data_IF_310715300417
#
_entry.id   IF_310715300417
#
_cell.length_a   1.000
_cell.length_b   1.000
_cell.length_c   1.000
_cell.angle_alpha   90.00
_cell.angle_beta   90.00
_cell.angle_gamma   90.00
#
_symmetry.space_group_name_H-M   'P 1'
#
loop_
_entity.id
_entity.type
_entity.pdbx_description
1 polymer ?
#
# COMPACT_ATOMS: atom_id res chain seq x y z
N UNK A 1 -75.36 -34.22 20.36
CA UNK A 1 -74.04 -34.02 21.05
C UNK A 1 -72.84 -34.00 20.55
N UNK A 2 -72.46 -35.35 20.29
CA UNK A 2 -70.96 -36.02 19.73
C UNK A 2 -70.95 -35.19 18.40
N UNK A 3 -71.35 -34.96 17.46
CA UNK A 3 -71.31 -34.36 16.52
C UNK A 3 -70.76 -32.35 16.36
N UNK A 4 -71.30 -31.93 17.37
CA UNK A 4 -71.34 -30.64 17.68
C UNK A 4 -69.40 -30.95 18.12
N UNK A 5 -69.07 -31.38 19.23
CA UNK A 5 -67.74 -31.72 19.83
C UNK A 5 -66.88 -31.97 18.65
N UNK A 6 -67.18 -32.59 17.33
CA UNK A 6 -66.58 -32.82 16.39
C UNK A 6 -65.88 -32.03 15.42
N UNK A 7 -67.23 -31.06 15.30
CA UNK A 7 -67.22 -29.96 14.57
C UNK A 7 -66.30 -28.93 14.81
N UNK A 8 -66.40 -29.19 16.46
CA UNK A 8 -65.39 -27.79 17.11
C UNK A 8 -63.60 -28.51 17.36
N UNK A 9 -64.27 -29.48 17.84
CA UNK A 9 -62.65 -29.87 17.33
C UNK A 9 -61.66 -29.59 16.16
N UNK A 10 -62.37 -30.34 15.05
CA UNK A 10 -61.93 -29.70 13.81
C UNK A 10 -61.58 -28.33 13.47
N UNK A 11 -62.29 -27.60 13.93
CA UNK A 11 -62.45 -25.77 13.58
C UNK A 11 -61.14 -25.19 14.71
N UNK A 12 -61.04 -25.88 16.27
CA UNK A 12 -60.02 -25.83 16.94
C UNK A 12 -58.65 -26.43 15.79
N UNK A 13 -58.65 -27.66 15.54
CA UNK A 13 -57.50 -27.92 14.57
C UNK A 13 -57.17 -27.44 13.43
N UNK A 14 -58.29 -26.77 13.09
CA UNK A 14 -57.73 -25.46 11.96
C UNK A 14 -57.27 -24.37 12.03
N UNK A 15 -57.71 -23.69 13.34
CA UNK A 15 -57.33 -22.31 13.60
C UNK A 15 -55.54 -22.48 13.98
N UNK A 16 -55.65 -23.51 14.88
CA UNK A 16 -54.21 -23.49 14.92
C UNK A 16 -53.42 -23.69 13.75
N UNK A 17 -54.01 -24.40 12.75
CA UNK A 17 -52.84 -24.80 11.73
C UNK A 17 -52.74 -23.41 10.76
N UNK A 18 -53.76 -22.42 10.82
CA UNK A 18 -54.08 -21.15 9.85
C UNK A 18 -52.66 -20.03 10.49
N UNK A 19 -53.07 -20.27 12.37
CA UNK A 19 -52.24 -19.29 13.42
C UNK A 19 -50.55 -19.84 13.01
N UNK A 20 -50.12 -20.86 12.82
CA UNK A 20 -48.99 -21.94 12.49
C UNK A 20 -48.51 -21.05 11.03
N UNK A 21 -49.18 -21.34 9.68
CA UNK A 21 -48.77 -20.96 8.65
C UNK A 21 -48.81 -19.46 8.69
N UNK A 22 -49.35 -18.32 9.76
CA UNK A 22 -49.21 -17.31 9.36
C UNK A 22 -47.72 -17.19 10.17
N UNK A 23 -47.62 -17.43 11.31
CA UNK A 23 -45.93 -17.43 11.91
C UNK A 23 -45.54 -17.92 11.09
N UNK A 24 -44.87 -18.67 10.31
CA UNK A 24 -43.89 -19.32 9.37
C UNK A 24 -44.00 -18.27 8.06
N UNK A 25 -44.99 -18.09 7.94
CA UNK A 25 -45.29 -16.96 6.38
C UNK A 25 -44.29 -15.32 6.77
N UNK A 26 -44.48 -15.24 8.35
CA UNK A 26 -43.63 -14.04 8.98
C UNK A 26 -42.32 -14.01 9.04
N UNK A 27 -42.21 -15.21 9.80
CA UNK A 27 -40.74 -15.54 9.23
C UNK A 27 -39.77 -15.73 8.09
N UNK A 28 -40.48 -16.57 7.55
CA UNK A 28 -40.10 -16.33 5.76
C UNK A 28 -39.50 -14.81 5.33
N UNK A 29 -40.93 -14.22 5.40
CA UNK A 29 -40.88 -12.88 5.02
C UNK A 29 -39.65 -12.17 5.44
N UNK A 30 -39.35 -11.99 7.25
CA UNK A 30 -38.36 -11.96 7.49
C UNK A 30 -36.54 -12.30 7.17
N UNK A 31 -36.67 -13.57 7.08
CA UNK A 31 -35.91 -14.21 6.34
C UNK A 31 -35.01 -13.89 5.34
N UNK A 32 -36.26 -13.64 4.35
CA UNK A 32 -36.18 -13.00 2.98
C UNK A 32 -35.40 -11.87 3.29
N UNK A 33 -36.31 -10.97 3.65
CA UNK A 33 -35.79 -9.33 3.88
C UNK A 33 -34.17 -9.46 4.63
N UNK A 34 -33.87 -10.05 5.23
CA UNK A 34 -32.21 -10.28 5.61
C UNK A 34 -31.63 -10.78 4.59
N UNK A 35 -31.64 -11.66 3.86
CA UNK A 35 -31.11 -12.78 2.80
C UNK A 35 -30.92 -11.44 1.35
N UNK A 36 -32.05 -10.81 1.64
CA UNK A 36 -32.04 -9.76 0.18
C UNK A 36 -30.76 -8.41 0.50
N UNK A 37 -30.69 -8.04 1.70
CA UNK A 37 -29.36 -7.71 2.29
C UNK A 37 -28.13 -7.77 1.91
N UNK A 38 -28.02 -8.93 2.89
CA UNK A 38 -26.78 -9.94 2.48
C UNK A 38 -26.67 -9.68 1.10
N UNK A 39 -27.48 -9.74 0.09
CA UNK A 39 -26.99 -10.32 -0.83
C UNK A 39 -26.32 -8.61 -1.56
N UNK A 40 -27.27 -7.81 -1.20
CA UNK A 40 -26.80 -6.36 -1.41
C UNK A 40 -25.58 -5.91 -0.77
N UNK A 41 -24.83 -6.47 -0.26
CA UNK A 41 -23.69 -6.36 1.03
C UNK A 41 -22.91 -7.20 -0.02
N UNK A 42 -22.84 -8.36 -0.55
CA UNK A 42 -22.04 -8.78 -1.18
C UNK A 42 -21.78 -8.49 -2.41
N UNK A 43 -22.67 -7.87 -2.92
CA UNK A 43 -23.01 -7.57 -4.35
C UNK A 43 -21.64 -6.16 -4.58
N UNK A 44 -22.08 -5.14 -3.38
CA UNK A 44 -21.41 -4.22 -3.52
C UNK A 44 -19.93 -4.39 -2.86
N UNK A 45 -19.69 -5.56 -2.08
CA UNK A 45 -18.11 -5.69 -2.08
C UNK A 45 -17.62 -6.42 -3.30
N UNK A 46 -17.88 -7.33 -3.65
CA UNK A 46 -17.62 -7.59 -4.91
C UNK A 46 -17.49 -6.83 -5.96
N UNK A 47 -18.13 -5.93 -6.25
CA UNK A 47 -18.02 -4.55 -6.76
C UNK A 47 -16.30 -4.06 -6.76
N UNK A 48 -16.33 -3.62 -5.58
CA UNK A 48 -15.06 -2.96 -5.19
C UNK A 48 -13.96 -3.53 -4.87
N UNK A 49 -13.90 -5.34 -4.54
CA UNK A 49 -13.04 -5.46 -4.93
C UNK A 49 -12.69 -5.96 -6.60
N UNK A 50 -13.47 -5.94 -7.29
CA UNK A 50 -13.10 -6.02 -9.38
C UNK A 50 -12.30 -4.55 -8.73
N UNK A 51 -13.02 -3.65 -8.73
CA UNK A 51 -12.46 -2.65 -9.23
C UNK A 51 -10.47 -2.44 -8.47
N UNK A 52 -10.74 -3.22 -7.11
CA UNK A 52 -8.96 -2.96 -6.75
C UNK A 52 -7.79 -4.22 -7.49
N UNK A 53 -8.70 -5.17 -8.17
CA UNK A 53 -8.13 -6.17 -9.28
C UNK A 53 -7.81 -5.23 -10.71
N UNK A 54 -8.65 -4.72 -10.65
CA UNK A 54 -8.10 -4.17 -11.97
C UNK A 54 -7.52 -2.74 -11.69
N UNK A 55 -7.57 -2.19 -10.87
CA UNK A 55 -6.05 -1.30 -10.38
C UNK A 55 -4.70 -1.80 -9.84
N UNK A 56 -5.12 -3.10 -9.37
CA UNK A 56 -3.64 -3.56 -9.32
C UNK A 56 -3.28 -4.03 -10.65
N UNK A 57 -3.55 -4.64 -11.63
CA UNK A 57 -3.31 -5.39 -12.98
C UNK A 57 -2.90 -4.45 -13.41
N UNK A 58 -3.54 -3.06 -13.87
CA UNK A 58 -2.48 -1.69 -14.73
C UNK A 58 -1.52 -1.32 -13.45
N UNK A 59 -1.35 -1.23 -12.48
CA UNK A 59 -0.09 -1.30 -11.50
C UNK A 59 0.98 -2.07 -12.09
N UNK A 60 0.64 -3.39 -12.06
CA UNK A 60 1.54 -4.79 -12.51
C UNK A 60 2.20 -4.42 -13.82
N UNK A 61 1.39 -3.97 -14.58
CA UNK A 61 1.87 -4.28 -16.38
C UNK A 61 2.24 -2.77 -16.36
N UNK A 62 2.12 -1.34 -15.40
CA UNK A 62 3.22 -0.66 -15.65
C UNK A 62 4.50 -0.72 -14.93
N UNK A 63 4.29 -1.52 -13.81
CA UNK A 63 5.69 -1.97 -13.19
C UNK A 63 6.81 -2.70 -14.39
N UNK A 64 5.96 -3.65 -15.03
CA UNK A 64 6.67 -4.32 -16.07
C UNK A 64 7.33 -3.71 -17.15
N UNK A 65 6.61 -2.78 -17.59
CA UNK A 65 7.69 -1.64 -18.66
C UNK A 65 8.22 -0.63 -17.85
N UNK A 66 8.20 -0.13 -16.63
CA UNK A 66 9.43 0.87 -15.64
C UNK A 66 10.02 0.25 -15.67
N UNK A 67 10.17 -1.64 -14.75
CA UNK A 67 11.08 -2.14 -14.61
C UNK A 67 12.00 -2.82 -16.22
N UNK A 68 11.47 -2.89 -17.72
CA UNK A 68 12.23 -3.23 -18.81
C UNK A 68 12.81 -1.77 -19.44
N UNK A 69 12.09 -0.46 -19.03
CA UNK A 69 12.68 0.64 -19.14
C UNK A 69 13.80 0.92 -18.74
N UNK A 70 13.84 1.34 -16.94
CA UNK A 70 15.03 1.51 -16.20
C UNK A 70 16.25 0.02 -16.67
N UNK A 71 15.85 -1.07 -17.00
CA UNK A 71 17.06 -1.93 -17.54
C UNK A 71 17.75 -1.76 -18.87
N UNK A 72 16.94 -0.98 -19.79
CA UNK A 72 17.37 -0.06 -20.96
C UNK A 72 18.03 0.95 -20.64
N UNK A 73 17.41 2.30 -19.90
CA UNK A 73 18.44 3.23 -19.54
C UNK A 73 19.57 2.98 -18.60
N UNK A 74 19.85 2.10 -18.38
CA UNK A 74 20.95 1.54 -17.65
C UNK A 74 21.86 1.21 -18.37
N UNK A 75 22.04 0.50 -19.27
CA UNK A 75 22.50 -0.11 -20.17
C UNK A 75 22.86 1.01 -21.28
N UNK A 76 22.38 2.16 -21.37
CA UNK A 76 22.96 3.58 -21.98
C UNK A 76 23.84 4.28 -21.20
N UNK A 77 23.81 3.72 -19.61
CA UNK A 77 23.62 4.82 -18.66
C UNK A 77 25.38 4.05 -18.24
N UNK A 78 25.93 3.00 -18.96
CA UNK A 78 27.02 1.97 -18.62
C UNK A 78 28.20 1.74 -19.79
N UNK A 79 27.38 2.18 -21.32
CA UNK A 79 27.67 2.06 -22.32
C UNK A 79 28.70 3.28 -22.80
N UNK A 80 30.03 3.00 -23.25
CA UNK A 80 30.95 3.91 -23.41
C UNK A 80 30.82 4.45 -25.27
N UNK A 81 29.35 4.55 -25.62
CA UNK A 81 28.73 5.15 -26.68
C UNK A 81 29.61 6.59 -26.72
N UNK A 82 30.39 7.25 -27.79
CA UNK A 82 29.97 8.37 -28.57
C UNK A 82 28.91 8.79 -28.52
N UNK A 83 28.77 10.00 -27.79
CA UNK A 83 27.27 10.69 -28.03
C UNK A 83 26.21 9.82 -27.20
N UNK A 84 26.77 9.52 -25.76
CA UNK A 84 26.01 9.42 -24.49
C UNK A 84 24.45 9.85 -24.45
N UNK A 85 24.72 11.21 -24.50
CA UNK A 85 23.83 12.46 -24.16
C UNK A 85 22.73 12.43 -25.06
N UNK A 86 23.05 12.25 -26.48
CA UNK A 86 21.83 12.04 -27.03
C UNK A 86 21.21 11.02 -27.56
N UNK A 87 21.52 10.21 -26.74
CA UNK A 87 20.56 8.56 -27.06
C UNK A 87 19.13 8.60 -26.48
N UNK A 88 18.40 8.57 -26.80
CA UNK A 88 16.58 8.60 -26.51
C UNK A 88 16.67 7.65 -25.39
N UNK A 89 16.10 8.03 -24.65
CA UNK A 89 15.86 7.46 -23.50
C UNK A 89 13.66 6.62 -23.53
N UNK A 90 13.76 5.61 -23.35
CA UNK A 90 12.86 4.64 -22.95
C UNK A 90 12.27 5.21 -22.12
N UNK A 91 10.72 5.98 -22.33
CA UNK A 91 9.91 5.97 -21.40
C UNK A 91 9.30 5.68 -20.11
N UNK A 92 9.60 6.08 -19.32
CA UNK A 92 8.32 5.16 -17.89
C UNK A 92 6.92 4.99 -18.09
N UNK A 93 6.13 4.72 -17.60
CA UNK A 93 5.04 4.53 -17.69
C UNK A 93 4.53 4.92 -16.30
N UNK A 94 3.12 5.68 -16.22
CA UNK A 94 2.65 5.92 -14.93
C UNK A 94 2.06 4.69 -14.39
N UNK A 95 2.05 4.48 -13.10
CA UNK A 95 1.72 3.23 -12.30
C UNK A 95 0.09 3.38 -12.09
N UNK A 96 -0.59 4.27 -12.50
CA UNK A 96 -2.03 4.39 -12.04
C UNK A 96 -2.86 4.47 -13.07
N UNK A 97 -2.16 4.45 -14.92
CA UNK A 97 -2.61 4.66 -15.71
C UNK A 97 -2.43 3.69 -16.99
N UNK A 98 -0.81 2.78 -16.66
CA UNK A 98 -0.21 2.42 -17.45
C UNK A 98 0.28 2.97 -18.82
N UNK A 99 0.14 4.22 -19.08
CA UNK A 99 0.37 5.20 -20.17
C UNK A 99 1.63 5.59 -19.89
N UNK A 100 2.50 6.17 -20.97
CA UNK A 100 3.77 7.22 -20.65
C UNK A 100 3.77 7.77 -20.47
N UNK A 101 4.66 8.48 -19.04
CA UNK A 101 4.84 9.48 -18.44
C UNK A 101 4.38 10.76 -19.20
N UNK A 102 3.30 11.71 -19.01
CA UNK A 102 3.30 13.08 -19.77
C UNK A 102 4.47 13.57 -19.51
N UNK A 103 5.41 14.29 -20.52
CA UNK A 103 6.73 15.06 -20.50
C UNK A 103 7.91 14.93 -20.01
N UNK A 104 7.92 13.00 -20.27
CA UNK A 104 8.83 12.11 -19.97
C UNK A 104 10.06 12.84 -20.62
N UNK A 105 11.36 12.95 -20.10
CA UNK A 105 12.59 13.52 -20.84
C UNK A 105 13.21 12.70 -21.89
N UNK A 106 13.35 13.01 -23.23
CA UNK A 106 13.59 12.97 -24.02
C UNK A 106 14.95 11.96 -24.01
N UNK A 107 15.97 12.58 -23.44
CA UNK A 107 17.50 12.71 -22.97
C UNK A 107 18.19 12.61 -21.73
N UNK A 108 18.80 12.00 -21.52
CA UNK A 108 19.57 12.53 -19.96
C UNK A 108 19.98 13.81 -19.60
N UNK A 109 19.88 14.90 -20.57
CA UNK A 109 20.17 16.08 -20.45
C UNK A 109 18.64 16.73 -20.28
N UNK A 110 17.67 16.32 -20.85
CA UNK A 110 16.69 17.09 -20.50
C UNK A 110 16.21 17.25 -19.11
N UNK A 111 16.89 16.00 -18.42
CA UNK A 111 16.11 15.84 -17.06
C UNK A 111 17.03 17.04 -15.94
N UNK A 112 17.80 18.01 -16.69
CA UNK A 112 18.79 18.43 -15.60
C UNK A 112 17.81 20.24 -16.07
N UNK A 113 17.26 20.24 -17.25
CA UNK A 113 16.29 21.21 -17.41
C UNK A 113 14.68 21.47 -17.26
N UNK A 114 14.57 20.14 -17.11
CA UNK A 114 13.17 20.15 -16.42
C UNK A 114 12.04 20.26 -15.33
N UNK A 115 11.36 21.30 -15.54
CA UNK A 115 10.69 22.12 -14.73
C UNK A 115 10.62 21.71 -13.09
N UNK A 116 10.59 21.64 -12.18
CA UNK A 116 10.35 21.33 -10.30
C UNK A 116 9.13 20.56 -10.71
N UNK A 117 7.73 20.97 -11.44
CA UNK A 117 6.34 20.64 -11.30
C UNK A 117 6.75 19.43 -12.49
N UNK A 118 7.02 19.14 -13.17
CA UNK A 118 7.22 18.20 -14.25
C UNK A 118 7.65 16.95 -13.30
N UNK A 119 8.75 17.15 -12.45
CA UNK A 119 9.97 16.25 -11.98
C UNK A 119 8.70 15.77 -10.63
N UNK A 120 8.20 16.62 -10.18
CA UNK A 120 7.17 16.36 -9.30
C UNK A 120 6.17 15.05 -9.42
N UNK A 121 5.87 15.55 -10.74
CA UNK A 121 4.52 14.61 -11.50
C UNK A 121 4.92 14.22 -11.76
N UNK A 122 6.11 13.86 -12.49
CA UNK A 122 6.85 12.35 -12.70
C UNK A 122 7.35 11.31 -11.43
N UNK A 123 7.78 11.85 -10.39
CA UNK A 123 7.60 11.38 -9.03
C UNK A 123 6.37 10.43 -8.58
N UNK A 124 5.39 11.84 -8.79
CA UNK A 124 4.18 11.46 -8.25
C UNK A 124 3.52 9.90 -9.25
N UNK A 125 3.44 10.36 -10.23
CA UNK A 125 2.87 9.23 -10.89
C UNK A 125 3.78 7.71 -10.93
N UNK A 126 5.33 7.91 -10.37
CA UNK A 126 5.67 6.50 -10.44
C UNK A 126 5.79 5.97 -8.61
N UNK A 127 4.56 6.75 -7.85
CA UNK A 127 4.30 6.65 -6.47
C UNK A 127 5.93 7.20 -6.08
N UNK A 128 6.60 7.42 -5.90
CA UNK A 128 7.99 7.89 -5.53
C UNK A 128 7.62 9.02 -4.24
N UNK A 129 7.73 8.96 -2.98
CA UNK A 129 7.75 10.27 -2.66
C UNK A 129 9.21 10.77 -2.30
N UNK A 130 8.53 12.75 -2.44
CA UNK A 130 9.30 13.85 -2.84
C UNK A 130 9.15 14.96 -2.30
N UNK A 131 8.27 14.93 -0.75
CA UNK A 131 8.41 15.81 -0.09
C UNK A 131 9.19 16.02 0.70
N UNK A 132 9.70 17.38 1.10
CA UNK A 132 10.71 17.82 1.91
C UNK A 132 11.82 17.81 0.92
N UNK A 133 12.23 17.93 -0.57
CA UNK A 133 13.16 17.22 -0.94
C UNK A 133 13.38 18.98 -1.69
N UNK A 134 14.80 19.07 -2.02
CA UNK A 134 15.28 20.26 -3.14
C UNK A 134 14.93 19.93 -4.27
N UNK A 135 14.70 20.61 -5.07
CA UNK A 135 14.90 20.28 -6.66
C UNK A 135 15.67 19.92 -7.27
N UNK A 136 16.81 20.04 -6.73
CA UNK A 136 17.68 19.44 -7.22
C UNK A 136 17.98 17.19 -6.69
N UNK A 137 17.99 17.46 -5.24
CA UNK A 137 17.44 15.99 -4.55
C UNK A 137 16.21 15.28 -5.92
N UNK A 138 15.40 15.81 -6.17
CA UNK A 138 13.95 15.27 -6.78
C UNK A 138 14.53 14.90 -8.03
N UNK A 139 15.00 16.13 -8.68
CA UNK A 139 15.94 15.42 -10.15
C UNK A 139 16.85 14.78 -9.62
N UNK A 140 17.58 14.18 -9.17
CA UNK A 140 18.25 12.98 -8.82
C UNK A 140 17.87 12.12 -8.43
N UNK A 141 16.76 11.77 -7.74
CA UNK A 141 15.73 10.75 -7.40
C UNK A 141 15.42 10.41 -9.10
N UNK A 142 14.58 11.05 -9.47
CA UNK A 142 13.45 10.72 -11.00
C UNK A 142 15.07 9.89 -11.46
N UNK A 143 16.42 10.52 -11.82
CA UNK A 143 17.17 10.37 -12.75
C UNK A 143 17.62 8.67 -12.54
N UNK A 144 17.47 8.43 -10.66
CA UNK A 144 17.56 7.00 -9.78
C UNK A 144 16.72 6.03 -10.95
N UNK A 145 15.03 6.50 -10.48
CA UNK A 145 14.15 5.91 -11.40
C UNK A 145 13.91 5.91 -12.35
N UNK A 146 14.67 6.16 -13.54
CA UNK A 146 14.77 5.92 -14.89
C UNK A 146 16.06 5.18 -15.16
N UNK A 147 16.93 4.66 -14.17
CA UNK A 147 18.16 3.83 -14.20
C UNK A 147 19.12 4.39 -15.01
N UNK A 148 19.09 5.93 -14.55
CA UNK A 148 20.65 6.73 -14.90
C UNK A 148 21.59 6.70 -13.67
N UNK A 149 22.96 6.86 -13.86
CA UNK A 149 23.72 6.88 -12.97
C UNK A 149 23.60 8.04 -12.33
N UNK A 150 23.80 7.54 -10.91
CA UNK A 150 23.66 9.11 -9.71
C UNK A 150 24.90 10.06 -10.67
N UNK A 151 24.45 11.34 -11.01
CA UNK A 151 25.12 12.47 -11.14
C UNK A 151 25.71 13.23 -9.19
N UNK A 152 27.51 12.54 -9.04
CA UNK A 152 27.63 13.10 -7.89
C UNK A 152 27.11 14.73 -7.72
N UNK A 153 26.90 14.87 -6.47
CA UNK A 153 25.95 16.05 -6.37
C UNK A 153 27.35 16.77 -5.71
N UNK A 154 28.14 17.83 -6.65
CA UNK A 154 29.19 18.31 -6.25
C UNK A 154 30.23 18.31 -7.35
N UNK A 155 29.63 18.57 -8.34
CA UNK A 155 30.85 18.84 -9.28
C UNK A 155 32.20 20.31 -8.39
N UNK A 156 32.61 20.00 -7.52
CA UNK A 156 33.62 20.37 -6.87
C UNK A 156 34.89 19.85 -6.78
N UNK A 157 35.40 19.53 -8.14
CA UNK A 157 36.86 19.84 -7.96
C UNK A 157 37.83 20.20 -7.47
N UNK A 158 37.86 19.90 -5.80
CA UNK A 158 39.10 20.25 -5.01
C UNK A 158 40.52 19.03 -5.82
N UNK A 159 41.14 19.50 -6.33
CA UNK A 159 42.03 18.84 -6.00
C UNK A 159 42.68 18.75 -4.43
N UNK A 160 42.52 17.46 -3.66
CA UNK A 160 42.99 17.12 -2.90
C UNK A 160 44.89 17.10 -2.84
N UNK A 161 45.37 17.87 -2.55
CA UNK A 161 46.74 17.78 -2.53
C UNK A 161 46.77 16.08 -1.72
N UNK A 162 47.57 15.38 -2.09
CA UNK A 162 48.74 14.01 -1.84
C UNK A 162 49.13 14.75 0.06
N UNK A 163 47.71 14.75 1.12
CA UNK A 163 48.66 14.73 2.01
C UNK A 163 48.29 13.26 3.23
N UNK A 164 49.53 12.68 3.43
CA UNK A 164 49.61 11.43 4.07
C UNK A 164 49.50 11.57 5.27
N UNK A 165 47.97 11.38 6.02
CA UNK A 165 48.06 11.24 7.31
C UNK A 165 47.17 9.81 7.68
N UNK A 166 47.63 8.95 8.05
CA UNK A 166 47.45 7.84 9.05
C UNK A 166 46.14 7.96 9.36
N UNK A 167 45.12 7.15 8.35
CA UNK A 167 44.12 6.94 8.65
C UNK A 167 43.87 5.49 10.16
N UNK A 168 44.00 6.29 11.51
CA UNK A 168 43.76 5.33 12.47
C UNK A 168 42.55 4.47 12.30
N UNK A 169 42.45 3.11 11.85
CA UNK A 169 41.48 1.75 11.55
C UNK A 169 41.01 1.67 13.21
N UNK A 170 39.58 2.47 13.28
CA UNK A 170 38.92 1.96 14.70
C UNK A 170 39.39 0.88 15.08
N UNK A 171 39.51 0.59 16.61
CA UNK A 171 39.75 -0.25 16.74
C UNK A 171 38.63 -1.21 17.40
N UNK A 172 38.69 -2.93 17.50
CA UNK A 172 38.07 -3.53 17.32
C UNK A 172 36.90 -3.32 18.61
N UNK A 173 37.36 -2.89 19.40
CA UNK A 173 36.56 -2.62 20.62
C UNK A 173 35.41 -1.66 20.56
N UNK A 174 35.42 -0.68 19.67
CA UNK A 174 34.81 0.16 19.53
C UNK A 174 34.10 -0.03 18.78
N UNK A 175 33.62 -0.73 18.31
CA UNK A 175 32.85 -1.94 17.38
C UNK A 175 31.86 -2.56 18.54
N UNK A 176 32.21 -2.95 19.40
CA UNK A 176 31.74 -3.69 20.05
C UNK A 176 30.69 -3.20 21.14
N UNK A 177 31.18 -1.89 21.70
CA UNK A 177 30.55 -1.13 22.30
C UNK A 177 28.91 -0.49 21.71
N UNK A 178 29.48 -0.04 20.59
CA UNK A 178 27.99 0.51 19.74
C UNK A 178 27.46 -0.43 19.39
N UNK A 179 27.50 -2.14 19.34
CA UNK A 179 26.44 -2.92 18.96
C UNK A 179 25.65 -3.70 19.95
N UNK A 180 26.37 -3.19 21.60
CA UNK A 180 25.46 -3.65 22.77
C UNK A 180 24.64 -2.56 22.93
N UNK A 181 25.35 -1.46 22.99
CA UNK A 181 24.39 0.05 23.00
C UNK A 181 22.37 -0.16 22.00
N UNK A 182 22.82 -0.60 20.86
CA UNK A 182 21.88 -0.61 19.96
C UNK A 182 20.98 -1.91 20.16
N UNK A 183 21.63 -2.89 21.11
CA UNK A 183 20.87 -4.24 21.10
C UNK A 183 20.53 -3.73 22.53
N UNK A 184 20.93 -3.07 23.39
CA UNK A 184 19.96 -2.82 24.54
C UNK A 184 18.58 -1.74 24.14
N UNK A 185 18.87 -1.07 23.55
CA UNK A 185 17.81 0.45 23.25
C UNK A 185 16.78 -0.62 22.03
N UNK A 186 16.93 -1.25 21.37
CA UNK A 186 16.40 -2.19 20.85
C UNK A 186 15.07 -3.48 21.53
N UNK A 187 15.78 -3.75 22.93
CA UNK A 187 15.29 -4.73 24.03
C UNK A 187 13.95 -4.00 24.51
N UNK A 188 14.34 -2.50 24.33
CA UNK A 188 13.58 -1.39 25.79
C UNK A 188 12.19 -1.01 24.66
N UNK A 189 12.53 -1.06 23.22
CA UNK A 189 11.39 -0.63 22.72
C UNK A 189 10.77 -2.38 22.67
N UNK A 190 11.47 -3.19 22.50
CA UNK A 190 9.88 -4.16 22.50
C UNK A 190 9.51 -4.52 23.61
N UNK A 191 9.95 -4.11 24.80
CA UNK A 191 9.23 -4.40 26.06
C UNK A 191 8.15 -3.06 26.30
N UNK A 192 8.61 -2.29 25.87
CA UNK A 192 7.41 -0.69 25.82
C UNK A 192 6.10 -1.89 24.99
N UNK A 193 6.46 -2.33 23.89
CA UNK A 193 4.69 -2.71 22.69
C UNK A 193 4.62 -3.66 23.62
N UNK A 194 5.10 -4.50 24.25
CA UNK A 194 4.38 -5.96 25.10
C UNK A 194 3.81 -4.86 26.15
N UNK A 195 4.08 -4.00 26.69
CA UNK A 195 3.09 -3.64 27.56
C UNK A 195 2.04 -2.57 27.38
N UNK A 196 2.43 -2.16 26.57
CA UNK A 196 1.30 -1.55 25.50
C UNK A 196 -0.04 -2.74 24.85
N UNK A 197 0.49 -3.67 24.30
CA UNK A 197 -0.05 -4.76 23.91
C UNK A 197 -0.89 -5.35 25.29
N UNK A 198 -0.40 -5.59 26.38
CA UNK A 198 -1.61 -6.09 27.56
C UNK A 198 -2.28 -5.32 28.09
N UNK A 199 -1.90 -3.82 28.14
CA UNK A 199 -2.58 -2.66 28.97
C UNK A 199 -3.96 -2.58 28.05
N UNK A 200 -3.81 -3.01 26.52
CA UNK A 200 -5.01 -2.63 25.74
C UNK A 200 -6.25 -3.99 25.28
N UNK A 201 -4.97 -5.13 25.80
CA UNK A 201 -6.05 -6.28 25.75
C UNK A 201 -6.72 -6.37 27.20
N UNK A 202 -6.27 -5.59 28.12
CA UNK A 202 -6.94 -5.53 30.15
C UNK A 202 -8.02 -4.56 29.64
N UNK A 203 -8.34 -3.53 29.14
CA UNK A 203 -9.28 -2.45 28.25
C UNK A 203 -10.24 -3.24 27.89
N UNK A 204 -10.02 -3.77 26.99
CA UNK A 204 -10.78 -5.00 26.11
C UNK A 204 -11.80 -5.69 26.59
N UNK A 205 -11.50 -6.53 27.56
CA UNK A 205 -11.79 -7.05 28.72
C UNK A 205 -12.81 -6.61 29.61
N UNK A 206 -12.36 -5.46 30.14
CA UNK A 206 -13.50 -4.58 31.11
C UNK A 206 -14.64 -4.41 30.36
N UNK A 207 -14.53 -3.95 29.01
CA UNK A 207 -15.59 -3.19 27.99
C UNK A 207 -16.57 -4.67 27.61
N UNK A 208 -16.06 -5.84 27.60
CA UNK A 208 -16.71 -6.81 27.27
C UNK A 208 -17.81 -7.33 28.22
N UNK A 209 -17.23 -6.92 29.58
CA UNK A 209 -18.48 -7.55 30.59
C UNK A 209 -19.82 -6.91 31.12
N UNK A 210 -20.33 -6.11 30.71
CA UNK A 210 -21.37 -5.27 30.73
C UNK A 210 -22.46 -5.88 30.42
N UNK A 211 -23.05 -6.01 29.60
CA UNK A 211 -24.09 -6.64 28.86
C UNK A 211 -24.84 -7.86 28.46
N UNK A 212 -24.91 -8.18 30.21
CA UNK A 212 -25.58 -9.42 30.38
C UNK A 212 -26.17 -9.89 31.75
N UNK A 213 -27.18 -8.88 32.20
CA UNK A 213 -27.91 -8.40 33.23
C UNK A 213 -29.00 -7.42 32.78
N UNK A 214 -30.00 -8.24 31.76
CA UNK A 214 -31.33 -7.08 31.80
C UNK A 214 -32.12 -8.31 31.02
N UNK A 215 -32.87 -9.28 31.79
CA UNK A 215 -34.40 -9.23 31.38
C UNK A 215 -34.47 -10.38 32.67
#
# INVERSE_FOLDING_TARGET
MARAYQEAHIMDTLTASVKDLQTKTAELAKAKGYHEERIKNLTTANAELQKKYDALEVRMKANEHNTTARILNTHLSLSSLPNKNNIPLTPLHDLSTNRPLRNFPKHEKDIKTMGSTDVIQALQALDVPSLGLTPGEKKAKLRGEVGLAKEDAGGGSKEVDNNDEKRKTPSPADKARTNTENAKKAAEVRRKVLEAKQKKAEAEAEKGGGEGGKK
#
